data_IF_301079878672
#
_entry.id   IF_301079878672
#
_cell.length_a   1.000
_cell.length_b   1.000
_cell.length_c   1.000
_cell.angle_alpha   90.00
_cell.angle_beta   90.00
_cell.angle_gamma   90.00
#
_symmetry.space_group_name_H-M   'P 1'
#
loop_
_entity.id
_entity.type
_entity.pdbx_description
1 polymer ?
#
# COMPACT_ATOMS: atom_id res chain seq x y z
N UNK A 1 18.47 15.95 -7.70
CA UNK A 1 18.95 15.61 -6.15
C UNK A 1 17.49 14.61 -5.68
N UNK A 2 17.17 13.91 -5.15
CA UNK A 2 15.82 13.00 -4.91
C UNK A 2 15.64 13.56 -3.27
N UNK A 3 14.79 14.19 -2.79
CA UNK A 3 14.82 14.66 -1.29
C UNK A 3 14.18 13.54 -0.87
N UNK A 4 14.29 12.71 0.45
CA UNK A 4 13.33 12.09 1.29
C UNK A 4 12.53 12.93 1.75
N UNK A 5 11.40 13.09 1.61
CA UNK A 5 10.21 14.30 2.11
C UNK A 5 10.00 13.41 3.82
N UNK A 6 9.50 12.33 4.02
CA UNK A 6 9.08 10.95 4.99
C UNK A 6 10.61 10.26 5.48
N UNK A 7 10.42 10.23 6.85
CA UNK A 7 11.27 9.03 7.18
C UNK A 7 10.85 7.84 7.22
N UNK A 8 11.39 6.52 7.01
CA UNK A 8 10.55 4.92 7.09
C UNK A 8 9.58 4.76 8.62
N UNK A 9 10.17 5.06 9.23
CA UNK A 9 8.99 4.96 10.38
C UNK A 9 7.60 6.17 10.12
N UNK A 10 7.49 6.95 9.61
CA UNK A 10 6.58 7.84 9.46
C UNK A 10 5.50 7.19 8.37
N UNK A 11 6.22 6.48 6.83
CA UNK A 11 5.67 5.85 6.12
C UNK A 11 5.12 4.75 6.33
N UNK A 12 5.74 4.37 7.32
CA UNK A 12 5.11 3.01 8.12
C UNK A 12 3.99 3.50 8.84
N UNK A 13 3.72 4.15 9.53
CA UNK A 13 2.68 4.34 10.56
C UNK A 13 1.57 5.23 9.50
N UNK A 14 1.72 5.65 8.50
CA UNK A 14 0.67 6.16 7.56
C UNK A 14 0.37 4.95 6.89
N UNK A 15 0.71 4.34 6.57
CA UNK A 15 0.75 3.27 5.99
C UNK A 15 -0.43 1.91 6.94
N UNK A 16 0.20 1.90 8.41
CA UNK A 16 -0.62 1.09 8.85
C UNK A 16 -1.92 1.86 9.54
N UNK A 17 -2.13 3.11 9.88
CA UNK A 17 -3.12 3.56 9.66
C UNK A 17 -4.44 3.84 8.41
N UNK A 18 -3.69 4.09 7.53
CA UNK A 18 -4.64 3.42 6.28
C UNK A 18 -5.23 1.81 5.82
N UNK A 19 -4.72 1.09 6.14
CA UNK A 19 -4.36 0.02 6.07
C UNK A 19 -5.59 -0.04 7.21
N UNK A 20 -5.24 -0.49 8.41
CA UNK A 20 -6.17 -0.17 9.22
C UNK A 20 -7.69 -0.43 9.39
N UNK A 21 -7.69 1.28 9.00
CA UNK A 21 -8.68 1.91 8.49
C UNK A 21 -9.77 1.39 7.25
N UNK A 22 -9.30 1.08 6.23
CA UNK A 22 -9.81 0.10 5.28
C UNK A 22 -10.33 -0.76 6.16
N UNK A 23 -9.46 -1.65 6.44
CA UNK A 23 -10.18 -3.23 7.58
C UNK A 23 -11.54 -2.47 8.09
N UNK A 24 -11.56 -1.90 8.83
CA UNK A 24 -12.52 -1.37 9.58
C UNK A 24 -13.54 -0.86 8.70
N UNK A 25 -13.44 -0.24 7.94
CA UNK A 25 -14.64 -0.17 6.39
C UNK A 25 -14.99 -1.07 5.76
N UNK A 26 -14.41 -2.59 5.84
CA UNK A 26 -14.54 -3.48 5.35
C UNK A 26 -15.58 -4.50 6.10
N UNK A 27 -15.44 -3.88 7.56
CA UNK A 27 -16.45 -4.88 8.59
C UNK A 27 -18.02 -3.89 8.69
N UNK A 28 -17.76 -2.65 8.10
CA UNK A 28 -18.92 -1.79 8.41
C UNK A 28 -19.73 -2.27 7.14
N UNK A 29 -21.46 -2.39 7.09
CA UNK A 29 -22.25 -2.26 6.45
C UNK A 29 -22.21 -1.62 5.47
N UNK A 30 -21.86 -2.54 4.15
CA UNK A 30 -21.86 -1.77 2.20
C UNK A 30 -22.70 -0.72 2.05
N UNK A 31 -22.24 0.26 2.32
CA UNK A 31 -23.09 1.51 1.93
C UNK A 31 -22.16 2.75 0.71
N UNK A 32 -22.53 3.70 -0.04
CA UNK A 32 -22.13 4.55 -1.08
C UNK A 32 -20.92 4.88 -0.36
N UNK A 33 -21.46 5.67 0.65
CA UNK A 33 -20.55 6.71 1.66
C UNK A 33 -19.33 5.64 1.80
N UNK A 34 -19.37 4.58 2.65
CA UNK A 34 -18.45 3.51 3.07
C UNK A 34 -17.79 3.23 2.29
N UNK A 35 -18.10 3.21 0.61
CA UNK A 35 -17.06 2.63 -0.49
C UNK A 35 -16.53 3.89 -1.00
N UNK A 36 -16.76 4.84 -0.90
CA UNK A 36 -16.81 6.04 -0.96
C UNK A 36 -15.10 6.24 -0.48
N UNK A 37 -15.33 6.79 1.19
CA UNK A 37 -14.20 6.11 2.26
C UNK A 37 -13.41 5.38 1.35
N UNK A 38 -13.65 4.11 1.17
CA UNK A 38 -12.52 3.32 0.75
C UNK A 38 -11.45 3.46 -0.49
N UNK A 39 -12.30 4.17 -1.31
CA UNK A 39 -11.39 4.59 -2.61
C UNK A 39 -10.47 5.72 -1.84
N UNK A 40 -10.88 6.73 -1.51
CA UNK A 40 -10.03 7.76 -1.04
C UNK A 40 -8.66 7.06 -0.01
N UNK A 41 -8.85 6.12 0.91
CA UNK A 41 -7.91 5.55 1.34
C UNK A 41 -7.10 4.81 0.55
N UNK A 42 -8.02 4.23 -0.42
CA UNK A 42 -6.87 3.45 -1.62
C UNK A 42 -5.91 4.21 -2.38
N UNK A 43 -6.45 5.55 -2.68
CA UNK A 43 -5.72 6.97 -3.12
C UNK A 43 -4.81 6.82 -1.82
N UNK A 44 -4.96 7.11 -1.09
CA UNK A 44 -4.40 7.63 0.05
C UNK A 44 -2.78 6.54 0.30
N UNK A 45 -3.21 5.22 -0.28
CA UNK A 45 -2.39 3.99 -0.18
C UNK A 45 -1.16 3.94 -0.90
N UNK A 46 -2.02 4.57 -2.34
CA UNK A 46 -1.39 4.97 -3.06
C UNK A 46 0.02 5.78 -3.11
N UNK A 47 -0.53 6.84 -2.67
CA UNK A 47 0.84 7.72 -2.49
C UNK A 47 1.51 7.77 -1.25
N UNK A 48 0.97 6.40 -0.29
CA UNK A 48 1.98 6.01 0.49
C UNK A 48 2.77 5.13 0.55
N UNK A 49 2.52 4.07 -0.91
CA UNK A 49 3.24 3.60 -1.66
C UNK A 49 4.23 4.22 -2.81
N UNK A 50 4.11 5.45 -3.17
CA UNK A 50 5.32 5.76 -3.69
C UNK A 50 6.34 6.96 -2.53
N UNK A 51 5.99 6.84 -1.31
CA UNK A 51 6.56 7.30 -0.68
C UNK A 51 7.88 6.21 -0.20
N UNK A 52 6.95 5.27 0.18
CA UNK A 52 7.73 3.96 0.46
C UNK A 52 8.99 4.01 -0.64
N UNK A 53 8.19 3.91 -2.10
CA UNK A 53 9.52 3.49 -2.89
C UNK A 53 10.41 4.37 -3.35
N UNK A 54 10.04 5.53 -3.49
CA UNK A 54 11.11 7.06 -3.20
C UNK A 54 12.33 6.45 -1.75
N UNK A 55 11.75 6.36 -0.71
CA UNK A 55 12.34 6.05 0.50
C UNK A 55 13.16 5.04 0.03
N UNK A 56 13.03 3.30 -0.17
CA UNK A 56 13.75 2.79 -0.53
C UNK A 56 14.73 3.07 -1.71
N UNK A 57 14.42 3.28 -2.24
CA UNK A 57 15.13 3.88 -3.68
C UNK A 57 16.44 4.95 -3.34
N UNK A 58 15.97 5.40 -2.32
CA UNK A 58 17.23 6.69 -2.21
C UNK A 58 17.76 5.89 -0.71
N UNK A 59 17.58 5.44 0.15
CA UNK A 59 18.16 4.98 0.69
C UNK A 59 19.61 3.66 0.34
N UNK A 60 18.99 2.72 -0.77
CA UNK A 60 19.72 1.85 -1.31
C UNK A 60 20.81 2.79 -2.36
N UNK A 61 20.26 4.16 -2.97
CA UNK A 61 21.68 4.72 -3.89
C UNK A 61 22.45 5.05 -2.74
N UNK A 62 21.97 5.20 -1.50
CA UNK A 62 23.35 5.91 -0.07
C UNK A 62 23.94 4.65 0.46
N UNK A 63 23.58 3.61 0.28
CA UNK A 63 24.54 2.63 0.73
C UNK A 63 25.95 2.50 0.82
N UNK A 64 26.47 3.01 1.60
CA UNK A 64 28.25 2.40 1.40
C UNK A 64 28.75 1.32 2.23
N UNK A 65 28.09 0.62 2.94
CA UNK A 65 28.91 -0.71 3.40
C UNK A 65 27.70 -1.96 3.60
N UNK A 66 28.45 -3.21 3.35
CA UNK A 66 27.87 -4.15 3.14
C UNK A 66 27.01 -4.62 4.67
N UNK A 67 26.84 -3.60 5.77
CA UNK A 67 26.68 -3.67 7.29
C UNK A 67 25.05 -2.86 7.09
N UNK A 68 25.25 -1.93 6.03
CA UNK A 68 23.96 -1.06 5.55
C UNK A 68 22.83 -1.50 4.69
N UNK A 69 23.82 -2.71 3.69
CA UNK A 69 23.01 -3.39 2.28
C UNK A 69 22.20 -4.83 3.01
N UNK A 70 23.10 -4.88 4.58
CA UNK A 70 22.24 -6.32 4.93
C UNK A 70 20.71 -5.61 5.43
N UNK A 71 21.13 -4.51 6.55
CA UNK A 71 20.22 -3.95 6.88
C UNK A 71 19.18 -3.31 5.82
N UNK A 72 19.19 -2.68 4.67
CA UNK A 72 18.35 -2.80 3.90
C UNK A 72 17.23 -3.80 3.89
N UNK A 73 18.41 -4.65 3.35
CA UNK A 73 17.51 -6.20 2.84
C UNK A 73 16.76 -6.61 4.05
N UNK A 74 16.79 -6.24 5.62
CA UNK A 74 15.93 -6.73 6.28
C UNK A 74 14.77 -5.90 6.51
N UNK A 75 14.49 -4.15 6.03
CA UNK A 75 13.58 -3.66 5.95
C UNK A 75 13.02 -4.40 4.36
N UNK A 76 13.58 -4.78 2.85
CA UNK A 76 12.80 -4.87 2.10
C UNK A 76 11.66 -6.54 2.27
N UNK A 77 12.57 -7.54 2.90
CA UNK A 77 12.11 -8.66 3.61
C UNK A 77 10.75 -8.56 4.41
N UNK A 78 10.83 -7.10 5.47
CA UNK A 78 10.16 -7.02 6.47
C UNK A 78 9.09 -6.38 5.56
N UNK A 79 8.99 -5.44 5.15
CA UNK A 79 7.67 -4.72 4.04
C UNK A 79 7.50 -5.40 3.05
N UNK A 80 8.00 -6.68 2.58
CA UNK A 80 7.23 -8.11 1.85
C UNK A 80 6.65 -8.79 2.95
N UNK A 81 7.12 -9.08 3.59
CA UNK A 81 6.47 -10.73 4.25
C UNK A 81 5.30 -9.66 5.22
N UNK A 82 5.05 -8.92 5.72
CA UNK A 82 4.19 -7.98 6.58
C UNK A 82 3.01 -7.37 5.50
N UNK A 83 3.61 -6.22 5.24
CA UNK A 83 3.05 -5.66 4.89
C UNK A 83 2.39 -5.73 3.03
N UNK A 84 2.96 -6.50 2.18
CA UNK A 84 2.42 -6.88 0.99
C UNK A 84 1.02 -7.95 1.26
N UNK A 85 1.23 -8.61 2.30
CA UNK A 85 0.01 -9.52 2.36
C UNK A 85 -0.73 -9.06 2.93
N UNK A 86 -0.94 -7.99 3.87
CA UNK A 86 -2.02 -7.16 4.46
C UNK A 86 -2.64 -6.85 3.28
N UNK A 87 -1.81 -6.07 2.14
CA UNK A 87 -2.95 -4.75 0.92
C UNK A 87 -3.56 -6.22 0.05
N UNK A 88 -2.67 -7.14 -0.36
CA UNK A 88 -3.20 -8.40 -0.62
C UNK A 88 -4.69 -8.61 -0.10
N UNK A 89 -4.74 -8.87 0.80
CA UNK A 89 -5.70 -9.59 1.31
C UNK A 89 -6.78 -8.36 1.67
N UNK A 90 -6.59 -7.46 1.71
CA UNK A 90 -7.68 -6.39 1.64
C UNK A 90 -8.19 -6.04 0.45
N UNK A 91 -7.22 -5.78 -0.98
CA UNK A 91 -7.47 -6.24 -2.06
C UNK A 91 -8.38 -6.97 -2.62
N UNK A 92 -8.27 -8.25 -2.80
CA UNK A 92 -9.12 -9.61 -2.59
C UNK A 92 -10.17 -9.08 -2.15
N UNK A 93 -10.42 -8.76 -0.59
CA UNK A 93 -12.06 -8.53 0.18
C UNK A 93 -12.51 -7.16 -0.73
N UNK A 94 -11.63 -6.33 -0.93
CA UNK A 94 -12.39 -4.78 -2.00
C UNK A 94 -12.91 -5.22 -2.87
N UNK A 95 -12.39 -6.49 -3.82
CA UNK A 95 -13.01 -6.69 -5.06
C UNK A 95 -13.50 -7.65 -5.05
N UNK A 96 -13.82 -8.42 -4.44
CA UNK A 96 -15.34 -9.15 -3.93
C UNK A 96 -16.56 -8.72 -3.21
N UNK A 97 -16.35 -7.51 -2.31
CA UNK A 97 -17.47 -6.33 -2.57
C UNK A 97 -17.71 -5.59 -3.25
N UNK A 98 -16.64 -5.29 -4.36
CA UNK A 98 -17.15 -4.63 -5.92
C UNK A 98 -17.94 -5.34 -6.65
N UNK A 99 -17.70 -6.78 -6.77
CA UNK A 99 -18.35 -7.52 -7.86
C UNK A 99 -19.91 -7.33 -7.28
N UNK A 100 -20.26 -7.21 -6.01
CA UNK A 100 -21.54 -7.59 -5.23
C UNK A 100 -22.20 -5.94 -5.30
N UNK A 101 -21.25 -4.94 -5.08
CA UNK A 101 -21.78 -3.61 -5.48
C UNK A 101 -22.75 -2.81 -6.65
N UNK A 102 -23.52 -2.28 -6.82
CA UNK A 102 -23.81 -1.28 -7.27
C UNK A 102 -23.30 0.27 -7.20
N UNK A 103 -22.37 0.64 -6.99
CA UNK A 103 -21.68 1.87 -6.22
C UNK A 103 -20.62 2.65 -6.73
N UNK A 104 -19.60 3.57 -6.21
CA UNK A 104 -18.55 3.67 -6.26
C UNK A 104 -17.36 2.59 -6.48
N UNK A 105 -17.37 1.39 -6.05
CA UNK A 105 -16.45 0.41 -5.86
C UNK A 105 -16.76 -0.71 -6.95
N UNK A 106 -17.77 -0.62 -7.65
CA UNK A 106 -18.46 -1.39 -8.76
C UNK A 106 -17.88 -0.48 -10.31
N UNK A 107 -17.78 0.74 -9.92
CA UNK A 107 -17.64 1.92 -11.07
C UNK A 107 -16.14 1.86 -11.26
N UNK A 108 -15.17 1.81 -10.01
CA UNK A 108 -13.94 1.42 -10.11
C UNK A 108 -13.34 0.48 -10.04
N UNK A 109 -13.93 -0.80 -10.29
CA UNK A 109 -13.38 -1.70 -10.46
C UNK A 109 -12.22 -2.11 -11.25
N UNK A 110 -11.67 -1.68 -12.15
CA UNK A 110 -11.20 -1.88 -13.05
C UNK A 110 -9.61 -1.18 -12.64
N UNK A 111 -9.75 -0.29 -11.91
CA UNK A 111 -9.05 1.31 -11.45
C UNK A 111 -8.20 0.41 -9.85
N UNK A 112 -8.97 -0.29 -9.29
CA UNK A 112 -8.80 -1.24 -8.52
C UNK A 112 -7.98 -2.34 -8.44
N UNK A 113 -8.26 -2.84 -9.72
CA UNK A 113 -7.63 -4.33 -9.89
C UNK A 113 -5.89 -3.87 -10.57
N UNK A 114 -5.87 -2.76 -11.47
CA UNK A 114 -4.65 -2.27 -11.47
C UNK A 114 -3.68 -1.61 -10.22
N UNK A 115 -4.72 -0.98 -9.10
CA UNK A 115 -3.83 -0.97 -7.84
C UNK A 115 -3.36 -1.86 -7.08
N UNK A 116 -3.87 -3.14 -7.64
CA UNK A 116 -3.75 -4.44 -6.90
C UNK A 116 -2.53 -4.78 -7.52
N UNK A 117 -2.36 -5.17 -8.74
CA UNK A 117 -1.34 -5.76 -9.39
C UNK A 117 0.10 -4.94 -9.23
N UNK A 118 -0.43 -3.37 -8.86
CA UNK A 118 0.55 -2.51 -8.89
C UNK A 118 1.24 -2.67 -7.07
N UNK A 119 0.84 -4.09 -6.58
CA UNK A 119 1.66 -4.13 -5.27
C UNK A 119 2.86 -4.72 -5.28
N UNK A 120 2.91 -6.29 -6.03
CA UNK A 120 4.02 -6.71 -6.73
C UNK A 120 4.99 -6.09 -7.23
N UNK A 121 4.79 -4.94 -7.78
CA UNK A 121 5.31 -4.32 -8.32
C UNK A 121 6.81 -3.34 -8.02
N UNK A 122 5.91 -3.00 -6.77
CA UNK A 122 6.96 -2.17 -5.61
C UNK A 122 7.83 -3.12 -5.04
N UNK A 123 7.98 -4.37 -5.05
CA UNK A 123 8.71 -5.22 -4.13
C UNK A 123 9.52 -6.10 -4.94
N UNK A 124 9.14 -6.37 -6.29
CA UNK A 124 9.97 -7.26 -7.38
C UNK A 124 11.49 -6.26 -7.73
N UNK A 125 12.33 -6.09 -6.87
CA UNK A 125 13.76 -6.29 -7.23
C UNK A 125 14.44 -7.17 -7.88
N UNK A 126 13.92 -7.16 -9.40
CA UNK A 126 14.57 -8.22 -10.48
C UNK A 126 16.02 -7.74 -10.94
#
# INVERSE_FOLDING_TARGET
>A
MVIIKKSFQEIMEERGKILSTIEEKLKEEQSVENEEEILKLLEMNKNSRADLKNFLKTYHENINSEEEMEYYRTIIDFVRLVYMQIEEDLFERILERAERSIGPLKANKDWILKEAADIDFIYDNK
#
